data_IF_219313945104
#
_entry.id   IF_219313945104
#
_cell.length_a   1.000
_cell.length_b   1.000
_cell.length_c   1.000
_cell.angle_alpha   90.00
_cell.angle_beta   90.00
_cell.angle_gamma   90.00
#
_symmetry.space_group_name_H-M   'P 1'
#
loop_
_entity.id
_entity.type
_entity.pdbx_description
1 polymer ?
#
# COMPACT_ATOMS: atom_id res chain seq x y z
N UNK A 1 -4.30 17.73 3.30
CA UNK A 1 -5.15 16.81 2.02
C UNK A 1 -4.87 15.49 1.74
N UNK A 2 -6.28 14.81 1.97
CA UNK A 2 -6.57 13.30 2.11
C UNK A 2 -6.49 12.95 0.12
N UNK A 3 -6.21 11.29 0.17
CA UNK A 3 -6.01 10.95 -1.19
C UNK A 3 -6.79 9.58 -0.67
N UNK A 4 -7.65 8.90 -1.80
CA UNK A 4 -8.55 8.47 -1.74
C UNK A 4 -8.00 7.20 -2.85
N UNK A 5 -8.27 5.65 -2.52
CA UNK A 5 -7.99 4.42 -2.90
C UNK A 5 -9.37 3.89 -3.51
N UNK A 6 -9.59 4.01 -4.62
CA UNK A 6 -10.67 3.45 -4.86
C UNK A 6 -11.05 1.79 -5.92
N UNK A 7 -11.63 0.44 -5.40
CA UNK A 7 -11.37 -0.34 -6.22
C UNK A 7 -11.61 -0.05 -7.60
N UNK A 8 -10.84 -0.53 -9.23
CA UNK A 8 -10.79 -0.61 -10.00
C UNK A 8 -10.79 0.71 -10.76
N UNK A 9 -11.65 1.21 -11.51
CA UNK A 9 -11.84 2.47 -12.38
C UNK A 9 -12.75 2.74 -11.22
N UNK A 10 -12.53 3.69 -10.19
CA UNK A 10 -13.43 4.09 -9.04
C UNK A 10 -14.87 3.75 -8.66
N UNK A 11 -14.77 2.37 -8.68
CA UNK A 11 -15.83 1.96 -8.03
C UNK A 11 -15.96 1.80 -6.05
N UNK A 12 -16.48 3.04 -5.59
CA UNK A 12 -16.50 3.01 -4.39
C UNK A 12 -15.37 3.39 -3.91
N UNK A 13 -14.68 3.91 -2.40
CA UNK A 13 -13.19 4.05 -2.37
C UNK A 13 -13.37 2.98 -1.41
N UNK A 14 -12.17 2.16 -1.12
CA UNK A 14 -11.65 1.27 -0.13
C UNK A 14 -11.38 1.33 0.77
N UNK A 15 -10.21 2.61 0.51
CA UNK A 15 -9.60 3.36 1.93
C UNK A 15 -9.37 4.98 1.60
N UNK A 16 -9.21 5.46 2.64
CA UNK A 16 -9.03 7.05 2.44
C UNK A 16 -7.79 7.15 3.46
N UNK A 17 -6.39 7.18 2.80
CA UNK A 17 -5.22 8.14 3.14
C UNK A 17 -5.45 9.63 3.39
N UNK A 18 -5.81 9.66 4.83
CA UNK A 18 -5.60 10.85 5.76
C UNK A 18 -4.84 10.95 6.65
N UNK A 19 -3.24 11.76 6.28
CA UNK A 19 -1.73 11.75 6.98
C UNK A 19 -2.35 11.55 8.54
N UNK A 20 -1.92 10.73 9.47
CA UNK A 20 -1.14 10.04 8.94
C UNK A 20 -1.87 8.09 8.93
N UNK A 21 -2.93 8.48 8.28
CA UNK A 21 -4.01 7.42 9.08
C UNK A 21 -4.35 6.77 7.51
N UNK A 22 -4.30 5.09 7.13
CA UNK A 22 -5.16 4.50 6.47
C UNK A 22 -6.22 4.47 7.33
N UNK A 23 -7.64 4.77 6.56
CA UNK A 23 -9.21 4.48 7.15
C UNK A 23 -9.87 3.75 6.11
N UNK A 24 -10.52 2.89 6.57
CA UNK A 24 -11.46 2.14 5.72
C UNK A 24 -12.58 2.81 4.83
N UNK A 25 -12.37 2.86 3.72
CA UNK A 25 -14.03 3.90 2.91
C UNK A 25 -13.53 5.25 3.05
N UNK A 26 -14.91 6.28 2.96
CA UNK A 26 -14.42 7.58 3.40
C UNK A 26 -14.60 8.03 5.03
N UNK A 27 -13.46 8.22 5.25
CA UNK A 27 -13.18 8.16 6.65
C UNK A 27 -13.86 7.52 8.08
N UNK A 28 -13.57 6.12 7.71
CA UNK A 28 -14.10 5.36 8.23
C UNK A 28 -12.99 4.96 9.49
N UNK A 29 -13.08 3.41 9.97
CA UNK A 29 -12.15 2.69 11.22
C UNK A 29 -10.61 2.74 11.00
N UNK A 30 -10.00 3.44 11.52
CA UNK A 30 -8.44 3.51 11.23
C UNK A 30 -8.21 2.25 11.01
N UNK A 31 -7.40 1.47 9.96
CA UNK A 31 -6.69 0.47 9.53
C UNK A 31 -5.77 0.08 10.34
N UNK A 32 -4.49 1.26 9.32
CA UNK A 32 -3.08 1.55 10.63
C UNK A 32 -2.65 2.84 10.30
N UNK A 33 -1.34 3.03 11.11
CA UNK A 33 -0.93 4.67 11.47
C UNK A 33 0.54 4.33 10.72
N UNK A 34 0.74 5.28 9.64
CA UNK A 34 2.30 5.25 9.22
C UNK A 34 2.90 6.04 10.00
N UNK A 35 4.08 6.09 11.02
CA UNK A 35 4.89 6.41 12.03
C UNK A 35 6.55 6.12 11.51
N UNK A 36 6.59 7.14 10.69
CA UNK A 36 7.92 7.14 10.13
C UNK A 36 7.66 6.17 9.34
N UNK A 37 8.76 5.20 9.49
CA UNK A 37 8.83 3.94 8.57
C UNK A 37 8.22 2.68 8.96
N UNK A 38 7.49 2.91 9.93
CA UNK A 38 6.41 1.70 10.56
C UNK A 38 5.06 2.02 10.13
N UNK A 39 4.57 1.21 9.91
CA UNK A 39 3.31 0.76 9.41
C UNK A 39 2.83 0.44 11.18
N UNK A 40 1.86 0.79 11.22
CA UNK A 40 1.24 0.11 12.62
C UNK A 40 -0.22 -0.23 13.07
N UNK A 41 -0.60 -1.11 13.93
CA UNK A 41 -1.89 -1.45 13.57
C UNK A 41 -2.59 -0.71 14.58
N UNK A 42 -3.79 0.08 13.80
CA UNK A 42 -4.56 1.16 14.18
C UNK A 42 -3.69 2.51 14.97
N UNK A 43 -4.12 3.01 15.82
CA UNK A 43 -3.40 4.08 16.67
C UNK A 43 -2.66 3.69 17.89
N UNK A 44 -1.42 3.96 17.38
CA UNK A 44 -0.38 3.55 18.73
C UNK A 44 -0.24 2.07 18.82
N UNK A 45 -0.67 1.25 18.15
CA UNK A 45 -0.69 -0.25 17.94
C UNK A 45 0.75 -0.39 17.91
N UNK A 46 0.75 -2.52 17.56
CA UNK A 46 2.22 -2.83 16.94
C UNK A 46 2.53 -2.78 16.01
N UNK A 47 3.83 -2.72 15.73
CA UNK A 47 4.65 -2.60 14.06
C UNK A 47 4.22 -4.18 14.06
N UNK A 48 3.04 -3.91 12.46
CA UNK A 48 2.98 -4.60 11.52
C UNK A 48 3.77 -4.40 10.36
N UNK A 49 3.95 -3.87 9.93
CA UNK A 49 5.18 -3.63 8.67
C UNK A 49 6.23 -2.59 9.10
N UNK A 50 7.43 -2.51 8.21
CA UNK A 50 8.46 -1.56 8.54
C UNK A 50 9.17 -1.36 7.18
N UNK A 51 9.08 -0.13 6.83
CA UNK A 51 9.39 0.31 5.41
C UNK A 51 10.95 0.39 5.63
N UNK A 52 11.78 -0.36 4.91
CA UNK A 52 13.32 -0.46 4.87
C UNK A 52 13.94 -0.14 3.31
N UNK A 53 13.34 0.70 2.55
CA UNK A 53 13.76 1.34 1.20
C UNK A 53 14.61 0.38 0.63
N UNK A 54 14.17 -0.33 -0.60
CA UNK A 54 13.14 -0.16 -0.75
C UNK A 54 11.97 -1.31 -0.78
N UNK A 55 12.24 -1.58 0.40
CA UNK A 55 11.59 -3.30 0.89
C UNK A 55 10.32 -3.17 2.19
N UNK A 56 9.16 -4.13 2.01
CA UNK A 56 8.63 -4.08 3.05
C UNK A 56 8.83 -5.11 3.94
N UNK A 57 8.50 -4.99 4.71
CA UNK A 57 9.14 -6.10 5.84
C UNK A 57 8.21 -6.62 6.66
N UNK A 58 8.03 -7.79 7.11
CA UNK A 58 6.88 -8.25 8.45
C UNK A 58 6.99 -7.71 9.32
N UNK A 59 6.70 -6.86 10.57
CA UNK A 59 7.42 -6.39 11.65
C UNK A 59 8.53 -5.78 11.56
N UNK A 60 8.77 -4.99 12.75
CA UNK A 60 10.50 -4.81 13.09
C UNK A 60 11.92 -5.98 12.79
N UNK A 61 12.66 -5.59 11.81
CA UNK A 61 13.73 -6.53 11.43
C UNK A 61 13.26 -7.74 11.02
N UNK A 62 12.10 -8.26 10.47
CA UNK A 62 11.51 -9.45 9.96
C UNK A 62 12.40 -9.65 8.43
N UNK A 63 11.17 -10.41 7.88
CA UNK A 63 11.81 -10.99 6.38
C UNK A 63 11.13 -10.34 5.39
N UNK A 64 11.72 -9.44 4.15
CA UNK A 64 11.37 -8.99 2.58
C UNK A 64 9.92 -9.64 2.51
N UNK A 65 8.63 -8.73 2.45
CA UNK A 65 7.53 -9.54 1.98
C UNK A 65 7.76 -9.12 0.60
N UNK A 66 7.79 -8.08 0.32
CA UNK A 66 7.68 -7.06 -1.06
C UNK A 66 8.75 -6.29 -0.85
N UNK A 67 9.29 -5.98 -2.30
CA UNK A 67 10.02 -5.10 -2.92
C UNK A 67 9.10 -4.09 -3.96
N UNK A 68 9.97 -2.84 -4.44
CA UNK A 68 9.76 -1.85 -5.04
C UNK A 68 11.00 -1.47 -6.48
N UNK A 69 10.51 -1.66 -7.48
CA UNK A 69 11.64 -1.13 -8.58
C UNK A 69 11.33 -0.89 -9.79
N UNK A 70 11.25 0.71 -9.92
CA UNK A 70 11.21 0.92 -11.14
C UNK A 70 9.17 0.99 -11.50
N UNK A 71 8.76 1.17 -10.40
CA UNK A 71 7.36 1.01 -10.31
C UNK A 71 6.67 -0.55 -10.42
N UNK A 72 7.44 -1.46 -9.97
CA UNK A 72 7.15 -2.59 -9.97
C UNK A 72 6.98 -3.26 -8.44
N UNK A 73 5.62 -3.75 -8.28
CA UNK A 73 5.51 -4.15 -6.34
C UNK A 73 5.97 -5.80 -6.96
N UNK A 74 7.56 -6.47 -6.16
CA UNK A 74 7.32 -7.90 -6.38
C UNK A 74 7.46 -8.09 -5.26
N UNK A 75 7.07 -9.81 -5.39
CA UNK A 75 7.29 -10.92 -4.26
C UNK A 75 8.35 -10.42 -4.01
N UNK A 76 8.79 -10.43 -2.36
CA UNK A 76 10.15 -10.50 -1.98
C UNK A 76 11.13 -9.69 -2.76
N UNK A 77 12.36 -10.30 -2.63
CA UNK A 77 13.52 -9.42 -3.41
C UNK A 77 13.77 -10.13 -4.56
N UNK A 78 13.31 -9.64 -5.69
CA UNK A 78 13.55 -9.73 -7.43
C UNK A 78 12.26 -10.86 -7.94
N UNK A 79 11.41 -11.49 -6.94
CA UNK A 79 10.40 -12.18 -7.30
C UNK A 79 9.45 -11.63 -8.69
N UNK A 80 8.45 -12.43 -8.71
CA UNK A 80 7.63 -12.07 -9.55
C UNK A 80 6.81 -10.94 -9.04
N UNK A 81 6.58 -10.03 -10.21
CA UNK A 81 5.60 -8.45 -10.17
C UNK A 81 4.32 -8.77 -9.50
N UNK A 82 3.91 -8.36 -8.69
CA UNK A 82 2.71 -8.38 -8.19
C UNK A 82 1.92 -7.17 -8.46
N UNK A 83 2.05 -6.29 -8.60
CA UNK A 83 1.54 -5.33 -9.13
C UNK A 83 2.75 -4.19 -9.77
N UNK A 84 2.04 -3.18 -11.20
CA UNK A 84 2.34 -1.87 -11.78
C UNK A 84 1.87 -0.60 -11.09
N UNK A 85 3.07 0.13 -10.67
CA UNK A 85 2.23 1.42 -10.40
C UNK A 85 2.14 2.58 -11.76
N UNK A 86 0.86 2.62 -12.49
CA UNK A 86 1.00 3.37 -13.55
C UNK A 86 0.43 4.73 -13.23
N UNK A 87 1.04 5.52 -12.99
CA UNK A 87 0.37 7.33 -12.80
C UNK A 87 -0.36 6.81 -11.21
N UNK A 88 -1.83 7.49 -11.71
CA UNK A 88 -2.91 7.29 -10.41
C UNK A 88 -3.24 5.82 -10.41
N UNK A 89 -2.85 4.51 -11.45
CA UNK A 89 -3.49 3.22 -11.22
C UNK A 89 -2.38 2.12 -10.67
N UNK A 90 -3.08 1.23 -10.07
CA UNK A 90 -2.11 -0.01 -9.43
C UNK A 90 -2.86 -1.11 -10.41
N UNK A 91 -2.15 -1.44 -11.57
CA UNK A 91 -2.40 -2.48 -12.51
C UNK A 91 -1.76 -4.37 -11.50
N UNK A 92 -2.81 -5.15 -12.11
CA UNK A 92 -2.17 -6.29 -11.44
C UNK A 92 -0.96 -6.71 -12.15
N UNK A 93 0.07 -7.62 -11.88
CA UNK A 93 1.06 -7.82 -12.29
C UNK A 93 1.53 -7.02 -13.26
N UNK A 94 2.21 -7.23 -14.35
CA UNK A 94 2.88 -7.19 -15.44
C UNK A 94 2.01 -6.21 -16.10
N UNK A 95 1.62 -4.70 -15.81
CA UNK A 95 0.71 -4.01 -16.94
C UNK A 95 -0.23 -4.55 -16.99
N UNK A 96 -1.77 -5.36 -16.15
CA UNK A 96 -2.82 -6.45 -16.44
C UNK A 96 -3.97 -5.11 -16.26
N UNK A 97 -4.93 -5.46 -15.81
CA UNK A 97 -6.22 -5.28 -15.45
C UNK A 97 -6.39 -3.95 -13.87
N UNK A 98 -6.68 -2.65 -14.28
CA UNK A 98 -6.57 -1.95 -13.15
C UNK A 98 -7.32 -2.32 -11.58
N UNK A 99 -6.70 -2.89 -10.96
CA UNK A 99 -7.01 -3.41 -9.40
C UNK A 99 -7.33 -2.11 -8.79
N UNK A 100 -6.50 -0.98 -8.28
CA UNK A 100 -7.02 0.38 -7.78
C UNK A 100 -6.57 1.88 -8.69
N UNK A 101 -7.63 2.59 -8.69
CA UNK A 101 -7.31 3.92 -8.55
C UNK A 101 -6.98 4.55 -7.23
N UNK A 102 -5.81 5.41 -7.19
CA UNK A 102 -5.78 6.65 -6.17
C UNK A 102 -6.03 8.07 -6.82
N UNK A 103 -6.36 8.97 -5.74
CA UNK A 103 -6.50 10.11 -6.43
C UNK A 103 -5.85 10.98 -5.14
N UNK A 104 -5.01 11.67 -5.40
CA UNK A 104 -4.16 12.50 -4.61
C UNK A 104 -3.04 11.62 -4.45
N UNK A 105 -1.92 12.29 -3.38
CA UNK A 105 -0.59 11.16 -2.95
C UNK A 105 -0.78 10.61 -1.76
N UNK A 106 -0.62 8.89 -2.46
CA UNK A 106 -0.54 7.77 -1.32
C UNK A 106 0.48 7.28 -0.83
N UNK A 107 1.75 7.62 0.19
CA UNK A 107 3.05 7.13 0.21
C UNK A 107 3.26 5.81 -0.17
N UNK A 108 4.79 5.48 -0.36
CA UNK A 108 4.53 3.86 -1.49
C UNK A 108 4.51 2.98 -0.01
N UNK A 109 5.04 3.06 1.01
CA UNK A 109 4.88 2.02 2.07
C UNK A 109 3.37 1.82 2.46
N UNK A 110 2.56 2.41 1.84
CA UNK A 110 0.53 2.00 2.50
C UNK A 110 0.57 1.25 0.86
N UNK A 111 1.01 1.99 -0.18
CA UNK A 111 0.53 0.78 -1.57
C UNK A 111 1.14 -0.47 -1.40
N UNK A 112 2.56 -0.29 -0.94
CA UNK A 112 3.07 -1.64 -1.10
C UNK A 112 2.19 -2.82 0.16
N UNK A 113 1.61 -2.21 1.19
CA UNK A 113 1.14 -2.87 2.19
C UNK A 113 0.03 -3.48 1.37
N UNK A 114 -1.08 -2.45 1.09
CA UNK A 114 -2.21 -2.56 0.69
C UNK A 114 -2.13 -4.06 -0.57
N UNK A 115 -1.20 -4.24 -1.60
CA UNK A 115 -0.58 -4.67 -2.58
C UNK A 115 -0.72 -6.17 -1.67
N UNK A 116 0.21 -6.18 -0.62
CA UNK A 116 1.05 -7.12 -0.22
C UNK A 116 -0.82 -8.10 0.83
N UNK A 117 -1.38 -7.24 1.14
CA UNK A 117 -2.47 -8.20 2.09
C UNK A 117 -3.77 -7.76 1.61
N UNK A 118 -4.17 -7.05 0.88
CA UNK A 118 -5.33 -7.28 -0.29
C UNK A 118 -4.88 -7.74 -1.90
N UNK A 119 -3.78 -7.35 -2.25
CA UNK A 119 -3.59 -8.42 -3.27
C UNK A 119 -4.13 -7.21 -4.46
N UNK A 120 -4.13 -7.29 -6.17
CA UNK A 120 -4.50 -6.49 -6.86
C UNK A 120 -5.46 -7.81 -7.58
#
# INVERSE_FOLDING_TARGET
MSAYIYQGMRFGVLFTWDWPYLKQGYGGTVVCTLDGDYIRDGYGGKIIFTWDWPYLRDGFGGPILCSEDGGYIRRGMGGTVMATLDGAYIRSGYGGSIAYTMEGMVPKPIIMMIIQEWGC
#
